data_IF_811107504984
#
_entry.id   IF_811107504984
#
_cell.length_a   1.000
_cell.length_b   1.000
_cell.length_c   1.000
_cell.angle_alpha   90.00
_cell.angle_beta   90.00
_cell.angle_gamma   90.00
#
_symmetry.space_group_name_H-M   'P 1'
#
loop_
_entity.id
_entity.type
_entity.pdbx_description
1 polymer ?
#
# COMPACT_ATOMS: atom_id res chain seq x y z
N UNK A 1 10.01 7.30 -8.02
CA UNK A 1 10.73 5.87 -8.54
C UNK A 1 10.22 4.53 -8.22
N UNK A 2 9.84 4.09 -6.69
CA UNK A 2 9.02 2.87 -6.25
C UNK A 2 7.76 2.74 -6.31
N UNK A 3 7.02 4.14 -6.01
CA UNK A 3 5.35 3.80 -6.16
C UNK A 3 4.78 4.16 -8.10
N UNK A 4 5.57 4.30 -8.84
CA UNK A 4 4.96 4.62 -10.72
C UNK A 4 4.82 3.22 -10.87
N UNK A 5 5.06 2.25 -10.54
CA UNK A 5 5.39 0.79 -11.37
C UNK A 5 4.57 -0.36 -9.85
N UNK A 6 3.29 0.73 -8.79
CA UNK A 6 2.86 0.03 -8.38
C UNK A 6 0.94 -0.46 -8.63
N UNK A 7 0.67 0.25 -10.07
CA UNK A 7 -0.41 0.10 -10.57
C UNK A 7 0.03 -0.64 -12.22
N UNK A 8 0.92 -0.23 -12.68
CA UNK A 8 1.72 -1.24 -13.50
C UNK A 8 1.74 -2.88 -13.64
N UNK A 9 2.40 -3.16 -12.45
CA UNK A 9 2.77 -4.73 -12.69
C UNK A 9 1.88 -5.70 -12.10
N UNK A 10 1.84 -6.73 -12.63
CA UNK A 10 0.86 -7.93 -12.18
C UNK A 10 0.55 -7.92 -10.59
N UNK A 11 -0.35 -8.11 -10.31
CA UNK A 11 -0.74 -8.22 -8.53
C UNK A 11 0.31 -9.43 -8.18
N UNK A 12 0.66 -10.57 -8.98
CA UNK A 12 0.91 -11.25 -8.62
C UNK A 12 2.45 -11.17 -8.04
N UNK A 13 3.55 -10.30 -8.70
CA UNK A 13 5.02 -9.65 -8.45
C UNK A 13 4.78 -9.00 -7.38
N UNK A 14 3.32 -7.76 -6.70
CA UNK A 14 3.35 -7.26 -5.99
C UNK A 14 4.30 -7.59 -4.49
N UNK A 15 3.99 -8.86 -4.44
CA UNK A 15 4.36 -9.23 -2.90
C UNK A 15 5.68 -9.48 -2.68
N UNK A 16 6.67 -9.91 -3.79
CA UNK A 16 7.66 -9.74 -3.75
C UNK A 16 8.50 -8.40 -3.54
N UNK A 17 7.80 -7.79 -4.29
CA UNK A 17 8.23 -6.19 -4.47
C UNK A 17 8.10 -5.67 -2.51
N UNK A 18 7.21 -5.85 -2.45
CA UNK A 18 6.57 -5.11 -1.09
C UNK A 18 7.85 -5.59 -0.16
N UNK A 19 8.45 -6.93 -0.07
CA UNK A 19 9.41 -7.54 0.84
C UNK A 19 10.87 -6.52 0.86
N UNK A 20 11.16 -5.95 -0.21
CA UNK A 20 12.43 -5.31 -0.98
C UNK A 20 12.07 -3.61 -0.39
N UNK A 21 10.92 -3.74 -0.10
CA UNK A 21 10.81 -2.03 -0.11
C UNK A 21 11.09 -1.72 1.55
N UNK A 22 11.29 -0.52 1.32
CA UNK A 22 11.79 0.32 3.05
C UNK A 22 9.96 0.27 3.73
N UNK A 23 9.82 0.66 5.15
CA UNK A 23 8.68 0.80 5.63
C UNK A 23 7.90 2.29 4.82
N UNK A 24 8.36 3.14 4.84
CA UNK A 24 8.04 4.40 4.51
C UNK A 24 7.52 4.17 2.91
N UNK A 25 8.29 3.51 2.01
CA UNK A 25 8.35 3.01 0.53
C UNK A 25 6.58 1.78 0.62
N UNK A 26 6.48 1.02 1.77
CA UNK A 26 5.47 0.23 1.87
C UNK A 26 4.25 1.77 2.23
N UNK A 27 4.25 2.15 3.10
CA UNK A 27 3.20 2.87 3.85
C UNK A 27 2.37 3.47 2.51
N UNK A 28 3.84 4.70 1.62
CA UNK A 28 3.84 5.27 0.55
C UNK A 28 3.00 4.64 -0.35
N UNK A 29 3.48 3.60 -0.56
CA UNK A 29 2.03 3.08 -1.39
C UNK A 29 0.90 2.75 -0.92
N UNK A 30 0.31 2.20 -0.16
CA UNK A 30 -0.95 2.14 0.55
C UNK A 30 -1.33 3.28 0.39
N UNK A 31 -0.61 4.79 0.95
CA UNK A 31 -1.49 5.84 0.76
C UNK A 31 -2.08 6.19 -0.87
N UNK A 32 -0.76 5.95 -1.46
CA UNK A 32 -1.39 6.32 -3.29
C UNK A 32 -2.44 4.95 -3.68
N UNK A 33 -2.40 3.56 -3.20
CA UNK A 33 -3.66 2.95 -3.05
C UNK A 33 -4.90 3.24 -3.16
N UNK A 34 -5.11 3.53 -1.72
CA UNK A 34 -6.09 4.36 -1.16
C UNK A 34 -6.64 5.72 -2.20
N UNK A 35 -5.74 6.50 -2.44
CA UNK A 35 -5.93 8.06 -3.66
C UNK A 35 -6.69 7.61 -4.33
N UNK A 36 -5.90 6.71 -5.43
CA UNK A 36 -6.27 6.02 -6.41
C UNK A 36 -7.70 5.11 -6.40
N UNK A 37 -8.16 4.22 -5.27
CA UNK A 37 -9.15 4.01 -4.85
C UNK A 37 -10.58 4.85 -4.73
N UNK A 38 -10.05 6.19 -4.48
CA UNK A 38 -11.31 6.67 -4.17
C UNK A 38 -11.45 7.55 -5.13
N UNK A 39 -10.67 7.35 -6.90
CA UNK A 39 -11.33 8.03 -8.22
C UNK A 39 -11.18 7.15 -9.00
N UNK A 40 -11.60 5.80 -8.45
CA UNK A 40 -11.24 4.47 -9.67
C UNK A 40 -12.63 3.52 -9.53
N UNK A 41 -13.65 3.40 -10.41
CA UNK A 41 -14.61 2.52 -10.40
C UNK A 41 -14.21 1.27 -11.12
N UNK A 42 -15.24 0.51 -11.07
CA UNK A 42 -15.55 -0.64 -11.75
C UNK A 42 -14.10 -2.20 -11.48
N UNK A 43 -14.17 -2.71 -12.88
CA UNK A 43 -13.50 -3.95 -13.11
C UNK A 43 -11.98 -2.81 -12.08
N UNK A 44 -11.59 -2.10 -12.48
CA UNK A 44 -10.21 -1.51 -12.04
C UNK A 44 -9.93 -1.39 -10.32
N UNK A 45 -11.38 -1.50 -10.05
CA UNK A 45 -11.44 -1.18 -8.34
C UNK A 45 -11.01 -2.25 -7.48
N UNK A 46 -11.47 -3.29 -8.32
CA UNK A 46 -11.23 -4.80 -7.60
C UNK A 46 -10.05 -4.99 -7.45
N UNK A 47 -9.47 -4.60 -8.86
CA UNK A 47 -7.64 -5.12 -8.54
C UNK A 47 -6.39 -3.84 -7.74
N UNK A 48 -7.46 -2.53 -7.45
CA UNK A 48 -6.76 -1.72 -6.12
C UNK A 48 -6.86 -2.17 -5.23
N UNK A 49 -8.09 -3.07 -5.22
CA UNK A 49 -8.53 -3.41 -3.46
C UNK A 49 -7.67 -4.96 -3.02
N UNK A 50 -7.25 -5.79 -4.66
CA UNK A 50 -6.44 -6.38 -4.26
C UNK A 50 -5.36 -6.27 -3.95
N UNK A 51 -4.68 -5.50 -4.41
CA UNK A 51 -3.33 -4.61 -4.63
C UNK A 51 -3.32 -3.45 -3.29
N UNK A 52 -4.61 -3.19 -2.07
CA UNK A 52 -4.60 -2.81 -0.66
C UNK A 52 -4.30 -3.96 0.12
N UNK A 53 -5.56 -5.04 -0.09
CA UNK A 53 -4.80 -6.40 1.08
C UNK A 53 -3.92 -6.26 0.95
N UNK A 54 -2.75 -7.24 -0.28
CA UNK A 54 -1.50 -7.15 -0.40
C UNK A 54 -0.52 -6.44 0.51
N UNK A 55 -0.67 -5.07 0.50
CA UNK A 55 -0.33 -4.31 1.23
C UNK A 55 -0.11 -4.43 3.12
N UNK A 56 -1.90 -4.42 3.42
CA UNK A 56 -2.15 -4.69 4.35
C UNK A 56 -1.42 -5.88 5.16
N UNK A 57 -1.42 -6.98 4.48
CA UNK A 57 -0.57 -8.46 5.02
C UNK A 57 0.50 -8.05 4.80
N UNK A 58 1.14 -7.00 4.32
CA UNK A 58 2.92 -6.62 4.53
C UNK A 58 3.06 -5.60 5.40
N UNK A 59 2.10 -5.39 5.63
CA UNK A 59 2.22 -4.21 6.77
C UNK A 59 2.45 -5.00 8.25
N UNK A 60 0.99 -6.14 8.58
CA UNK A 60 1.19 -6.97 9.39
C UNK A 60 2.12 -7.88 9.67
N UNK A 61 3.17 -8.26 8.29
CA UNK A 61 4.18 -8.98 7.90
C UNK A 61 4.94 -8.27 9.40
N UNK A 62 5.43 -7.13 8.99
CA UNK A 62 6.70 -6.05 9.37
C UNK A 62 6.04 -5.66 11.27
N UNK A 63 5.10 -5.26 11.41
CA UNK A 63 4.35 -4.90 12.67
C UNK A 63 3.32 -5.82 13.09
N UNK A 64 3.31 -6.82 13.40
CA UNK A 64 2.65 -8.36 13.82
C UNK A 64 2.04 -7.65 15.20
N UNK A 65 0.65 -8.15 14.92
CA UNK A 65 -0.16 -7.39 15.90
C UNK A 65 -0.62 -6.08 16.18
N UNK A 66 -0.19 -5.59 15.17
CA UNK A 66 -0.65 -4.02 15.59
C UNK A 66 -1.57 -3.09 14.40
N UNK A 67 -1.70 -4.49 13.54
CA UNK A 67 -2.57 -4.30 12.56
C UNK A 67 -2.29 -2.63 11.69
N UNK A 68 -3.18 -1.59 11.13
CA UNK A 68 -2.45 -0.32 10.51
C UNK A 68 -2.17 0.74 11.57
N UNK A 69 -2.10 0.20 12.97
CA UNK A 69 -1.25 1.50 13.44
C UNK A 69 -0.41 1.83 13.56
N UNK A 70 0.63 1.94 12.85
CA UNK A 70 1.79 2.30 12.39
C UNK A 70 1.47 3.03 10.77
N UNK A 71 0.64 2.23 10.21
CA UNK A 71 0.75 3.13 8.94
C UNK A 71 -0.01 4.64 9.52
N UNK A 72 -1.46 4.19 10.29
CA UNK A 72 -2.10 5.50 10.63
C UNK A 72 -1.38 6.66 11.20
N UNK A 73 -0.51 6.63 11.91
CA UNK A 73 0.56 6.98 12.23
C UNK A 73 1.76 7.99 11.43
N UNK A 74 2.13 6.88 11.18
CA UNK A 74 2.96 7.76 9.61
C UNK A 74 1.94 8.80 8.89
N UNK A 75 0.99 8.35 8.65
CA UNK A 75 -0.42 9.06 7.43
C UNK A 75 -0.34 10.54 8.63
N UNK A 76 -0.29 10.01 9.88
CA UNK A 76 -1.01 11.37 10.69
C UNK A 76 0.45 12.47 10.31
N UNK A 77 1.85 11.73 10.51
CA UNK A 77 2.59 12.57 10.21
C UNK A 77 3.41 13.62 9.01
N UNK A 78 2.73 12.68 8.39
CA UNK A 78 2.95 12.99 6.71
C UNK A 78 1.62 14.21 6.16
N UNK A 79 0.36 14.26 7.01
CA UNK A 79 -0.26 15.16 6.49
C UNK A 79 -0.09 17.00 7.57
N UNK A 80 0.59 16.44 8.70
CA UNK A 80 1.11 17.60 8.89
C UNK A 80 2.13 18.30 8.48
N UNK A 81 2.78 17.89 7.30
CA UNK A 81 3.97 18.46 6.63
C UNK A 81 3.04 19.36 5.53
#
# INVERSE_FOLDING_TARGET
>A
MAADNLLNDPVSELASRLEAMTDDEVFTAMSTLEAVSEDTEGADQAEIVARIALIEVEIERRFPGQLLAPYRDWKKRNLLL
#
